data_IF_963848705288
#
_entry.id   IF_963848705288
#
_cell.length_a   1.000
_cell.length_b   1.000
_cell.length_c   1.000
_cell.angle_alpha   90.00
_cell.angle_beta   90.00
_cell.angle_gamma   90.00
#
_symmetry.space_group_name_H-M   'P 1'
#
loop_
_entity.id
_entity.type
_entity.pdbx_description
1 polymer ?
#
# COMPACT_ATOMS: atom_id res chain seq x y z
N UNK A 1 5.62 57.24 58.73
CA UNK A 1 5.28 55.67 58.22
C UNK A 1 4.70 55.84 56.87
N UNK A 2 5.88 55.37 55.78
CA UNK A 2 5.00 55.03 54.60
C UNK A 2 5.24 53.43 54.29
N UNK A 3 4.20 52.68 54.49
CA UNK A 3 3.82 51.49 54.11
C UNK A 3 4.11 51.39 52.46
N UNK A 4 4.84 50.70 51.83
CA UNK A 4 5.14 50.52 50.70
C UNK A 4 4.82 48.90 50.26
N UNK A 5 3.38 49.22 49.63
CA UNK A 5 2.59 47.61 49.31
C UNK A 5 3.37 47.67 47.79
N UNK A 6 4.10 46.58 47.58
CA UNK A 6 4.41 46.13 46.61
C UNK A 6 3.24 45.56 45.90
N UNK A 7 2.00 45.81 44.76
CA UNK A 7 1.38 44.31 44.34
C UNK A 7 1.93 43.82 43.17
N UNK A 8 2.21 42.75 43.16
CA UNK A 8 3.26 42.08 42.28
C UNK A 8 1.77 41.67 41.31
N UNK A 9 1.58 42.12 40.18
CA UNK A 9 0.89 41.53 39.17
C UNK A 9 1.31 40.27 38.72
N UNK A 10 0.71 39.02 39.38
CA UNK A 10 0.79 37.58 38.69
C UNK A 10 0.42 37.82 37.32
N UNK A 11 1.31 37.48 35.92
CA UNK A 11 1.16 37.53 35.14
C UNK A 11 0.77 35.76 34.81
N UNK A 12 -0.72 35.60 34.80
CA UNK A 12 -0.69 34.14 34.89
C UNK A 12 -0.72 33.64 32.58
N UNK A 13 0.32 32.71 32.48
CA UNK A 13 0.85 32.28 31.89
C UNK A 13 -0.54 30.90 30.94
N UNK A 14 -1.35 32.11 30.29
CA UNK A 14 -2.13 30.98 29.15
C UNK A 14 -1.12 29.87 28.61
N UNK A 15 -1.10 28.38 29.15
CA UNK A 15 -0.14 27.46 28.62
C UNK A 15 -1.03 27.26 27.72
N UNK A 16 -1.01 27.31 25.92
CA UNK A 16 -2.02 27.02 25.12
C UNK A 16 -1.72 25.32 24.77
N UNK A 17 -2.11 24.21 25.50
CA UNK A 17 -2.22 23.49 25.01
C UNK A 17 -2.33 23.07 23.30
N UNK A 18 -1.24 23.26 22.78
CA UNK A 18 -0.82 22.57 21.66
C UNK A 18 -1.59 21.06 21.95
N UNK A 19 -2.75 20.28 22.05
CA UNK A 19 -3.04 19.34 21.76
C UNK A 19 -2.17 18.70 20.41
N UNK A 20 -1.39 17.34 20.13
CA UNK A 20 -1.00 17.35 18.71
C UNK A 20 -1.73 16.88 17.86
N UNK A 21 -2.31 18.20 16.99
CA UNK A 21 -3.22 18.18 15.97
C UNK A 21 -2.08 16.54 15.18
N UNK A 22 -2.76 15.77 14.69
CA UNK A 22 -2.19 14.58 13.36
C UNK A 22 -1.74 15.66 12.44
N UNK A 23 -0.71 15.73 11.77
CA UNK A 23 0.63 16.30 10.84
C UNK A 23 -0.45 16.08 9.68
N UNK A 24 -1.20 17.82 9.66
CA UNK A 24 -2.01 18.07 8.04
C UNK A 24 -1.72 17.33 6.65
N UNK A 25 -1.86 15.92 6.82
CA UNK A 25 -1.53 15.26 5.51
C UNK A 25 -2.10 16.61 4.42
N UNK A 26 -1.19 17.02 3.72
CA UNK A 26 -1.02 18.06 2.68
C UNK A 26 -1.97 16.76 1.75
N UNK A 27 -2.52 17.61 1.14
CA UNK A 27 -3.13 16.82 -0.43
C UNK A 27 -2.41 17.19 -1.15
N UNK A 28 -1.52 15.58 -1.93
CA UNK A 28 -0.45 15.70 -2.22
C UNK A 28 -1.17 15.06 -4.22
N UNK A 29 -1.88 14.85 -3.97
CA UNK A 29 -3.10 15.26 -5.69
C UNK A 29 -4.08 15.64 -5.15
N UNK A 30 -4.80 16.29 -6.33
CA UNK A 30 -5.69 16.70 -6.30
C UNK A 30 -7.36 16.84 -7.85
N UNK A 31 -8.32 16.28 -7.82
CA UNK A 31 -8.93 16.55 -8.95
C UNK A 31 -9.78 18.03 -8.61
N UNK A 32 -10.00 18.22 -9.64
CA UNK A 32 -11.62 19.52 -10.20
C UNK A 32 -12.47 19.14 -10.62
N UNK A 33 -13.52 18.57 -10.43
CA UNK A 33 -15.11 17.95 -10.88
C UNK A 33 -15.02 19.34 -11.94
N UNK A 34 -15.42 18.17 -13.26
CA UNK A 34 -16.04 18.87 -14.09
C UNK A 34 -17.03 18.15 -14.40
N UNK A 35 -18.03 18.93 -15.89
CA UNK A 35 -19.98 19.27 -15.73
C UNK A 35 -19.50 17.28 -15.99
N UNK A 36 -20.67 16.84 -15.54
CA UNK A 36 -20.95 15.15 -15.92
C UNK A 36 -20.11 14.07 -15.05
N UNK A 37 -19.16 14.57 -14.13
CA UNK A 37 -18.64 13.54 -13.14
C UNK A 37 -19.03 13.32 -11.85
N UNK A 38 -19.49 12.02 -11.50
CA UNK A 38 -19.32 11.05 -10.63
C UNK A 38 -18.23 10.61 -10.24
N UNK A 39 -18.89 10.52 -8.15
CA UNK A 39 -18.03 9.76 -7.62
C UNK A 39 -17.10 8.70 -8.08
N UNK A 40 -17.99 7.93 -8.85
CA UNK A 40 -17.43 6.76 -9.19
C UNK A 40 -16.89 6.69 -10.57
N UNK A 41 -16.95 7.43 -11.45
CA UNK A 41 -15.95 8.20 -12.59
C UNK A 41 -14.92 8.86 -12.53
N UNK A 42 -15.10 9.42 -11.51
CA UNK A 42 -13.69 9.93 -10.93
C UNK A 42 -12.83 9.12 -10.26
N UNK A 43 -13.33 7.94 -9.35
CA UNK A 43 -12.77 7.11 -8.81
C UNK A 43 -11.80 6.28 -9.79
N UNK A 44 -12.69 5.71 -10.62
CA UNK A 44 -12.26 4.90 -11.64
C UNK A 44 -10.95 5.51 -12.75
N UNK A 45 -11.17 6.75 -13.05
CA UNK A 45 -10.12 7.53 -13.58
C UNK A 45 -8.85 7.85 -13.21
N UNK A 46 -9.05 7.75 -11.84
CA UNK A 46 -8.05 8.60 -11.18
C UNK A 46 -7.29 7.15 -9.99
N UNK A 47 -7.78 6.40 -9.75
CA UNK A 47 -7.07 5.09 -9.31
C UNK A 47 -7.48 5.58 -7.50
N UNK A 48 -8.59 5.87 -7.33
CA UNK A 48 -8.90 6.24 -6.06
C UNK A 48 -9.99 5.12 -5.31
N UNK A 49 -10.02 4.92 -4.32
CA UNK A 49 -11.49 4.13 -3.77
C UNK A 49 -12.10 5.07 -3.11
N UNK A 50 -13.73 4.85 -3.19
CA UNK A 50 -14.63 4.99 -2.70
C UNK A 50 -14.74 6.03 -1.10
N UNK A 51 -14.18 4.74 -0.25
CA UNK A 51 -13.55 5.31 0.99
C UNK A 51 -12.38 6.13 1.49
N UNK A 52 -12.24 6.27 0.32
CA UNK A 52 -10.31 7.10 0.91
C UNK A 52 -11.04 8.22 -0.15
N UNK A 53 -12.22 8.54 -1.21
CA UNK A 53 -12.17 10.32 -1.65
C UNK A 53 -12.95 10.40 -0.65
N UNK A 54 -14.40 9.33 0.35
CA UNK A 54 -15.19 10.29 1.52
C UNK A 54 -14.53 10.67 2.30
N UNK A 55 -13.74 9.33 3.07
CA UNK A 55 -12.21 10.27 4.00
C UNK A 55 -11.51 11.31 4.08
N UNK A 56 -11.07 11.16 2.42
CA UNK A 56 -10.11 12.87 2.14
C UNK A 56 -11.01 14.21 2.23
N UNK A 57 -12.29 13.54 1.59
CA UNK A 57 -13.30 14.81 1.25
C UNK A 57 -14.56 14.66 2.39
N UNK A 58 -14.49 15.22 3.36
CA UNK A 58 -15.64 14.74 4.26
C UNK A 58 -16.88 15.27 3.88
N UNK A 59 -16.69 16.35 3.22
CA UNK A 59 -17.72 17.50 2.57
C UNK A 59 -18.67 16.64 1.68
N UNK A 60 -18.33 15.56 1.03
CA UNK A 60 -19.39 14.27 -0.04
C UNK A 60 -19.54 13.87 0.52
N UNK A 61 -21.20 13.83 0.53
CA UNK A 61 -22.38 13.19 1.50
C UNK A 61 -21.88 11.69 1.00
N UNK A 62 -22.37 10.39 1.31
CA UNK A 62 -22.24 8.81 0.97
C UNK A 62 -22.88 8.73 -0.09
N UNK A 63 -23.97 9.64 -0.64
CA UNK A 63 -24.54 9.03 -2.25
C UNK A 63 -24.32 9.91 -3.39
N UNK A 64 -22.33 10.76 -3.33
CA UNK A 64 -22.13 11.50 -4.22
C UNK A 64 -23.02 12.56 -4.66
N UNK A 65 -24.12 13.00 -4.44
CA UNK A 65 -25.19 13.95 -4.80
C UNK A 65 -24.87 15.27 -4.85
N UNK A 66 -23.60 15.60 -3.88
CA UNK A 66 -23.60 17.07 -3.62
C UNK A 66 -22.63 17.79 -4.68
N UNK A 67 -21.55 16.91 -5.58
CA UNK A 67 -20.44 17.37 -5.97
C UNK A 67 -20.82 19.18 -6.87
N UNK A 68 -19.80 19.45 -6.62
CA UNK A 68 -19.98 21.00 -7.22
C UNK A 68 -19.28 21.30 -8.29
N UNK A 69 -19.19 21.53 -9.70
CA UNK A 69 -18.80 22.05 -11.02
C UNK A 69 -17.37 22.95 -10.33
N UNK A 70 -16.66 22.73 -10.35
CA UNK A 70 -14.98 23.64 -10.10
C UNK A 70 -14.60 23.53 -8.58
N UNK A 71 -15.38 22.08 -7.70
CA UNK A 71 -14.88 21.36 -6.78
C UNK A 71 -13.75 21.41 -6.70
N UNK A 72 -12.75 20.81 -5.97
CA UNK A 72 -11.18 20.65 -5.77
C UNK A 72 -11.78 19.65 -4.99
N UNK A 73 -11.60 18.88 -4.80
CA UNK A 73 -11.29 17.22 -4.39
C UNK A 73 -9.95 16.42 -4.12
N UNK A 74 -9.56 16.25 -2.61
CA UNK A 74 -8.70 15.55 -2.28
C UNK A 74 -8.16 13.88 -2.58
N UNK A 75 -7.38 13.39 -3.80
CA UNK A 75 -7.00 12.04 -3.80
C UNK A 75 -6.34 11.27 -3.14
N UNK A 76 -4.95 12.05 -2.86
CA UNK A 76 -3.96 11.96 -1.71
C UNK A 76 -3.63 12.64 -0.96
N UNK A 77 -2.44 12.19 0.10
CA UNK A 77 -2.03 13.01 1.09
C UNK A 77 -0.23 12.30 1.02
N UNK A 78 0.36 13.26 1.40
CA UNK A 78 1.84 12.98 1.78
C UNK A 78 1.95 12.48 3.32
N UNK A 79 2.28 11.10 2.64
CA UNK A 79 2.66 10.08 4.14
C UNK A 79 1.25 8.60 4.24
N UNK A 80 0.32 8.80 3.46
CA UNK A 80 -0.49 7.82 3.10
C UNK A 80 -0.20 7.33 1.45
N UNK A 81 0.45 6.05 1.40
CA UNK A 81 0.23 5.38 0.19
C UNK A 81 -1.35 5.27 -0.42
N UNK A 82 -2.04 6.25 -0.73
CA UNK A 82 -3.31 6.47 -0.94
C UNK A 82 -3.93 6.29 -2.39
N UNK A 83 -3.23 5.31 -3.31
CA UNK A 83 -3.48 5.02 -4.01
C UNK A 83 -4.05 3.70 -4.14
N UNK A 84 -4.98 3.35 -4.11
CA UNK A 84 -5.40 1.79 -4.67
C UNK A 84 -4.74 1.34 -5.93
N UNK A 85 -3.56 0.67 -5.61
CA UNK A 85 -2.97 0.51 -6.95
C UNK A 85 -3.87 -0.33 -8.13
N UNK A 86 -4.58 -1.67 -7.20
CA UNK A 86 -5.19 -2.41 -8.30
C UNK A 86 -7.03 -2.24 -7.50
N UNK A 87 -7.91 -1.28 -8.34
CA UNK A 87 -9.04 -0.92 -7.99
C UNK A 87 -10.16 -2.13 -9.07
N UNK A 88 -11.40 -2.21 -8.70
CA UNK A 88 -12.32 -3.29 -8.82
C UNK A 88 -13.59 -2.26 -9.16
N UNK A 89 -14.15 -1.74 -10.48
CA UNK A 89 -15.60 -1.62 -10.50
C UNK A 89 -16.36 -2.56 -10.68
N UNK A 90 -17.10 -2.21 -9.48
CA UNK A 90 -18.68 -3.29 -9.56
C UNK A 90 -19.50 -3.15 -10.53
N UNK A 91 -19.60 -4.48 -10.93
CA UNK A 91 -20.95 -4.35 -12.06
C UNK A 91 -21.96 -5.21 -11.92
N UNK A 92 -23.27 -4.85 -12.20
CA UNK A 92 -24.83 -5.63 -11.84
C UNK A 92 -24.41 -7.33 -11.77
N UNK A 93 -25.04 -7.70 -10.87
CA UNK A 93 -25.07 -8.98 -10.58
C UNK A 93 -23.53 -9.56 -9.83
N UNK A 94 -22.45 -8.59 -9.00
CA UNK A 94 -21.30 -9.08 -8.59
C UNK A 94 -21.77 -9.16 -7.01
N UNK A 95 -21.33 -10.42 -6.16
CA UNK A 95 -21.33 -10.42 -4.81
C UNK A 95 -19.84 -9.98 -4.44
N UNK A 96 -19.84 -9.24 -2.83
CA UNK A 96 -18.08 -9.32 -2.69
C UNK A 96 -17.51 -10.84 -2.71
N UNK A 97 -18.13 -12.17 -2.33
CA UNK A 97 -17.66 -13.35 -2.65
C UNK A 97 -17.16 -14.06 -3.91
N UNK A 98 -17.73 -13.31 -5.11
CA UNK A 98 -17.36 -13.42 -6.44
C UNK A 98 -16.61 -12.73 -6.82
N UNK A 99 -16.35 -10.92 -6.40
CA UNK A 99 -14.95 -10.57 -6.71
C UNK A 99 -13.85 -11.12 -5.97
N UNK A 100 -13.73 -11.64 -4.37
CA UNK A 100 -13.00 -12.28 -3.85
C UNK A 100 -12.19 -13.29 -4.33
N UNK A 101 -13.18 -14.36 -4.98
CA UNK A 101 -13.07 -15.22 -5.34
C UNK A 101 -12.09 -15.05 -6.98
N UNK A 102 -12.19 -14.28 -7.42
CA UNK A 102 -11.81 -13.61 -9.15
C UNK A 102 -10.65 -13.10 -8.75
N UNK A 103 -10.46 -12.09 -7.61
CA UNK A 103 -9.24 -11.20 -7.81
C UNK A 103 -7.86 -11.74 -6.70
N UNK A 104 -8.64 -13.09 -6.02
CA UNK A 104 -7.57 -13.74 -5.08
C UNK A 104 -7.38 -12.72 -3.62
N UNK A 105 -8.51 -12.29 -3.09
CA UNK A 105 -8.53 -11.46 -2.15
C UNK A 105 -9.18 -12.29 -1.22
N UNK A 106 -8.76 -11.99 0.72
CA UNK A 106 -9.90 -12.28 1.33
C UNK A 106 -10.92 -11.51 1.54
N UNK A 107 -11.96 -11.96 2.04
CA UNK A 107 -13.19 -10.88 2.61
C UNK A 107 -12.76 -10.08 3.80
N UNK A 108 -11.60 -10.34 4.98
CA UNK A 108 -11.26 -9.82 5.63
C UNK A 108 -10.61 -8.42 4.75
N UNK A 109 -9.66 -8.66 3.83
CA UNK A 109 -9.08 -7.47 2.85
C UNK A 109 -10.06 -6.99 2.23
N UNK A 110 -10.42 -7.24 1.69
CA UNK A 110 -11.60 -6.45 0.99
C UNK A 110 -12.35 -5.48 1.68
N UNK A 111 -12.84 -5.95 2.91
CA UNK A 111 -13.65 -5.37 4.28
C UNK A 111 -13.03 -4.52 4.42
N UNK A 112 -11.71 -4.56 4.79
CA UNK A 112 -11.02 -3.72 5.32
C UNK A 112 -10.52 -2.19 4.41
N UNK A 113 -10.02 -2.36 3.43
CA UNK A 113 -9.57 -1.88 2.41
C UNK A 113 -10.82 -0.92 1.50
N UNK A 114 -12.12 -1.37 2.14
CA UNK A 114 -13.38 -0.92 1.92
C UNK A 114 -14.47 -0.95 2.77
N UNK A 115 -14.35 -0.11 3.84
CA UNK A 115 -14.90 -0.08 5.36
C UNK A 115 -16.08 0.30 5.25
N UNK A 116 -16.63 1.03 4.56
CA UNK A 116 -18.04 1.73 3.17
C UNK A 116 -18.74 1.05 2.71
N UNK A 117 -18.68 -0.73 2.46
CA UNK A 117 -19.15 -1.39 1.90
C UNK A 117 -20.35 -2.09 2.55
N UNK A 118 -21.35 -1.88 2.15
CA UNK A 118 -22.43 -2.70 2.53
C UNK A 118 -22.80 -4.15 1.88
N UNK A 119 -22.54 -5.32 2.14
CA UNK A 119 -22.53 -6.44 1.05
C UNK A 119 -24.07 -7.08 0.81
N UNK A 120 -24.97 -5.70 0.92
CA UNK A 120 -26.32 -6.06 0.58
C UNK A 120 -26.95 -5.18 -0.74
N UNK A 121 -26.10 -4.37 -1.08
CA UNK A 121 -26.53 -2.80 -1.70
C UNK A 121 -26.04 -3.20 -3.18
N UNK A 122 -27.61 -3.04 -4.01
CA UNK A 122 -27.20 -3.45 -5.47
C UNK A 122 -28.16 -1.67 -5.78
N UNK A 123 -26.86 -0.78 -5.24
CA UNK A 123 -27.10 0.42 -5.81
C UNK A 123 -25.59 1.17 -5.75
N UNK A 124 -25.93 1.43 -7.20
CA UNK A 124 -24.82 2.57 -8.04
C UNK A 124 -23.40 2.21 -7.65
N UNK A 125 -22.75 1.35 -8.47
CA UNK A 125 -21.35 0.70 -8.84
C UNK A 125 -20.39 1.54 -8.57
N UNK A 126 -19.94 0.72 -7.10
CA UNK A 126 -18.76 1.47 -6.22
C UNK A 126 -17.53 1.15 -7.08
N UNK A 127 -16.32 1.73 -6.63
CA UNK A 127 -14.84 1.64 -6.97
C UNK A 127 -14.43 0.81 -5.74
N UNK A 128 -14.05 -0.35 -5.86
CA UNK A 128 -13.35 -1.42 -5.17
C UNK A 128 -12.16 -1.00 -4.62
N UNK A 129 -11.16 -0.82 -3.54
CA UNK A 129 -10.07 -0.84 -3.90
C UNK A 129 -9.61 -2.35 -3.23
N UNK A 130 -8.90 -2.81 -3.90
CA UNK A 130 -8.42 -4.12 -3.80
C UNK A 130 -6.82 -4.62 -3.17
N UNK A 131 -7.06 -3.17 -3.58
CA UNK A 131 -4.93 -3.18 -2.47
C UNK A 131 -3.91 -2.00 -3.60
N UNK A 132 -2.82 -2.47 -3.00
CA UNK A 132 -2.01 -2.08 -4.31
C UNK A 132 -1.86 -2.56 -5.86
N UNK A 133 -1.41 -2.09 -6.86
CA UNK A 133 -1.11 -3.29 -7.94
C UNK A 133 -0.22 -3.82 -7.29
N UNK A 134 -0.66 -5.59 -7.40
CA UNK A 134 -0.16 -6.38 -6.49
C UNK A 134 -0.47 -6.95 -5.05
N UNK A 135 -1.30 -6.62 -4.89
CA UNK A 135 -2.54 -7.53 -4.08
C UNK A 135 -3.11 -8.42 -3.83
N UNK A 136 -2.26 -9.72 -4.37
CA UNK A 136 -2.76 -11.22 -3.72
C UNK A 136 -2.86 -10.84 -2.13
N UNK A 137 -4.04 -11.91 -2.23
CA UNK A 137 -3.93 -12.57 -0.69
C UNK A 137 -3.07 -11.95 0.49
N UNK A 138 -3.59 -11.62 1.50
CA UNK A 138 -2.94 -11.30 2.69
C UNK A 138 -2.12 -12.11 3.37
N UNK A 139 -0.59 -12.22 2.73
CA UNK A 139 0.55 -13.60 3.19
C UNK A 139 0.66 -12.87 4.47
N UNK A 140 1.59 -14.08 5.04
CA UNK A 140 2.11 -13.56 6.13
C UNK A 140 2.98 -12.48 6.14
N UNK A 141 3.76 -11.50 6.55
CA UNK A 141 4.95 -10.53 6.18
C UNK A 141 5.90 -11.21 7.51
N UNK A 142 6.90 -11.00 6.42
CA UNK A 142 7.98 -11.74 7.69
C UNK A 142 8.95 -10.75 7.66
N UNK A 143 9.83 -9.96 8.33
CA UNK A 143 11.08 -9.39 8.44
C UNK A 143 12.31 -9.94 8.53
N UNK A 144 12.73 -10.10 7.46
CA UNK A 144 14.20 -10.71 6.90
C UNK A 144 15.58 -9.62 6.28
N UNK A 145 16.31 -10.37 6.23
CA UNK A 145 17.35 -9.74 5.74
C UNK A 145 17.65 -10.01 4.02
N UNK A 146 17.81 -9.28 3.37
CA UNK A 146 17.81 -9.62 2.37
C UNK A 146 19.25 -9.51 1.87
N UNK A 147 19.47 -10.09 0.43
CA UNK A 147 20.89 -10.10 -0.25
C UNK A 147 20.74 -9.85 -1.79
N UNK A 148 21.76 -10.07 -2.53
CA UNK A 148 21.63 -10.15 -3.58
C UNK A 148 22.52 -11.26 -4.51
N UNK A 149 22.00 -11.30 -5.83
CA UNK A 149 22.78 -12.31 -6.32
C UNK A 149 22.64 -12.01 -7.83
N UNK A 150 23.69 -12.77 -9.16
CA UNK A 150 23.92 -12.47 -10.26
C UNK A 150 23.17 -14.08 -10.74
N UNK A 151 22.11 -14.06 -11.44
CA UNK A 151 21.83 -15.64 -12.11
C UNK A 151 22.48 -15.73 -13.64
N UNK A 152 22.84 -14.94 -14.19
CA UNK A 152 23.78 -14.97 -15.45
C UNK A 152 23.22 -15.93 -16.21
N UNK A 153 22.10 -16.27 -16.70
CA UNK A 153 21.41 -16.80 -17.40
C UNK A 153 21.60 -18.73 -17.18
N UNK A 154 21.92 -18.66 -15.43
CA UNK A 154 21.79 -20.05 -14.89
C UNK A 154 19.78 -20.47 -15.08
N UNK A 155 19.95 -21.60 -14.58
CA UNK A 155 18.60 -22.59 -14.28
C UNK A 155 18.09 -22.14 -12.56
N UNK A 156 17.29 -21.14 -12.79
CA UNK A 156 16.59 -21.34 -10.88
C UNK A 156 16.18 -22.61 -10.93
N UNK A 157 15.89 -23.03 -9.38
CA UNK A 157 15.63 -24.53 -8.75
C UNK A 157 14.21 -24.26 -9.18
N UNK A 158 13.23 -23.44 -9.76
CA UNK A 158 11.67 -23.53 -10.29
C UNK A 158 11.62 -24.07 -11.46
N UNK A 159 13.30 -24.25 -12.35
CA UNK A 159 13.31 -24.88 -13.88
C UNK A 159 13.41 -24.08 -14.69
N UNK A 160 13.72 -22.58 -14.49
CA UNK A 160 13.19 -21.54 -15.51
C UNK A 160 14.83 -20.62 -15.87
N UNK A 161 14.88 -20.17 -16.81
CA UNK A 161 16.45 -19.55 -17.22
C UNK A 161 16.12 -17.88 -16.61
N UNK A 162 17.18 -17.50 -15.14
CA UNK A 162 17.18 -16.32 -14.96
C UNK A 162 18.27 -15.58 -15.75
N UNK A 163 17.87 -14.31 -15.51
CA UNK A 163 18.22 -13.02 -16.39
C UNK A 163 18.81 -12.10 -14.70
N UNK A 164 20.14 -11.41 -14.95
CA UNK A 164 20.45 -10.66 -13.80
C UNK A 164 19.60 -9.16 -13.68
N UNK A 165 18.76 -8.74 -15.02
CA UNK A 165 17.95 -7.83 -14.92
C UNK A 165 16.12 -8.27 -14.63
N UNK A 166 15.66 -9.60 -14.42
CA UNK A 166 14.65 -10.17 -13.95
C UNK A 166 14.16 -9.62 -12.49
N UNK A 167 12.91 -9.65 -12.17
CA UNK A 167 12.55 -9.14 -11.05
C UNK A 167 11.68 -10.57 -10.10
N UNK A 168 13.01 -11.26 -9.30
CA UNK A 168 12.45 -12.62 -8.77
C UNK A 168 13.71 -12.63 -7.75
N UNK A 169 13.08 -13.41 -6.68
CA UNK A 169 14.00 -13.72 -5.98
C UNK A 169 13.97 -15.20 -5.67
N UNK A 170 14.74 -15.91 -4.73
CA UNK A 170 15.31 -16.91 -4.33
C UNK A 170 14.76 -17.09 -2.46
N UNK A 171 14.37 -17.84 -2.35
CA UNK A 171 13.71 -18.36 -0.94
C UNK A 171 14.41 -18.91 -0.22
N UNK A 172 14.80 -18.50 1.05
CA UNK A 172 15.49 -19.54 2.42
C UNK A 172 14.59 -20.92 2.40
N UNK A 173 15.57 -21.82 2.89
CA UNK A 173 15.01 -23.39 3.34
C UNK A 173 13.54 -22.94 3.81
N UNK A 174 13.50 -22.26 5.05
CA UNK A 174 12.52 -22.12 5.80
C UNK A 174 11.05 -22.07 4.65
N UNK A 175 11.31 -20.99 3.75
CA UNK A 175 10.12 -20.57 3.15
C UNK A 175 9.80 -21.31 1.59
N UNK A 176 10.93 -22.73 1.04
CA UNK A 176 10.66 -22.84 -0.22
C UNK A 176 9.75 -23.98 -0.48
N UNK A 177 9.67 -24.28 1.17
CA UNK A 177 8.17 -25.73 0.92
C UNK A 177 8.45 -26.99 -0.59
N UNK A 178 9.85 -26.98 -0.36
CA UNK A 178 9.97 -28.25 -1.90
C UNK A 178 9.52 -27.39 -3.03
N UNK A 179 9.75 -25.70 -3.72
CA UNK A 179 8.98 -25.44 -4.39
C UNK A 179 7.62 -25.15 -4.42
N UNK A 180 6.87 -25.74 -3.35
CA UNK A 180 5.56 -24.77 -3.84
C UNK A 180 5.22 -23.49 -4.15
N UNK A 181 5.84 -22.28 -3.68
CA UNK A 181 5.89 -21.49 -4.17
C UNK A 181 6.04 -20.96 -5.38
N UNK A 182 7.03 -21.80 -6.36
CA UNK A 182 7.23 -21.51 -7.07
C UNK A 182 6.23 -20.64 -8.55
N UNK A 183 6.59 -19.39 -8.95
CA UNK A 183 5.88 -18.76 -10.01
C UNK A 183 5.13 -18.02 -9.11
N UNK A 184 5.16 -17.70 -7.41
CA UNK A 184 3.99 -17.01 -6.68
C UNK A 184 4.81 -15.54 -6.74
N UNK A 185 3.80 -14.61 -6.27
CA UNK A 185 4.68 -13.33 -6.46
C UNK A 185 5.19 -12.90 -4.91
N UNK A 186 6.03 -12.07 -4.65
CA UNK A 186 6.46 -12.01 -3.47
C UNK A 186 7.16 -10.25 -3.59
N UNK A 187 5.54 -9.32 -2.25
CA UNK A 187 5.91 -8.08 -2.39
C UNK A 187 6.87 -7.84 -1.08
N UNK A 188 7.91 -7.30 -1.57
CA UNK A 188 9.12 -6.69 -0.90
C UNK A 188 9.29 -5.16 -0.60
N UNK A 189 9.55 -4.89 0.53
CA UNK A 189 9.58 -3.49 0.83
C UNK A 189 11.05 -3.44 1.57
N UNK A 190 11.55 -2.13 1.27
CA UNK A 190 13.19 -1.61 1.86
C UNK A 190 12.65 -0.01 1.80
N UNK A 191 12.56 0.49 3.10
CA UNK A 191 12.10 2.13 3.52
C UNK A 191 10.65 2.51 2.82
N UNK A 192 10.64 2.95 2.22
CA UNK A 192 9.56 3.53 1.66
C UNK A 192 9.16 3.04 0.36
N UNK A 193 10.46 1.99 0.04
CA UNK A 193 10.08 1.53 -1.93
C UNK A 193 9.68 0.03 -1.89
N UNK A 194 8.94 -0.51 -2.23
CA UNK A 194 8.19 -1.42 -2.34
C UNK A 194 8.05 -2.21 -4.09
N UNK A 195 8.81 -2.92 -4.49
CA UNK A 195 8.86 -4.14 -5.14
C UNK A 195 7.87 -5.34 -5.05
N UNK A 196 7.95 -5.99 -6.69
CA UNK A 196 6.99 -7.20 -6.79
C UNK A 196 8.52 -7.89 -7.46
N UNK A 197 8.13 -9.27 -6.71
CA UNK A 197 9.51 -10.14 -7.54
C UNK A 197 8.77 -11.52 -7.53
N UNK A 198 8.93 -12.33 -8.52
CA UNK A 198 9.25 -13.44 -8.53
C UNK A 198 9.59 -14.95 -8.07
N UNK A 199 9.24 -15.65 -7.03
CA UNK A 199 9.92 -17.07 -6.88
C UNK A 199 10.35 -17.93 -7.82
N UNK A 200 11.64 -17.77 -8.01
CA UNK A 200 12.49 -18.68 -9.30
C UNK A 200 13.51 -19.19 -8.84
N UNK A 201 13.71 -19.46 -7.65
CA UNK A 201 15.18 -19.70 -7.18
C UNK A 201 14.97 -20.45 -5.93
N UNK A 202 15.73 -21.28 -5.38
CA UNK A 202 16.65 -21.37 -4.02
C UNK A 202 17.10 -21.17 -3.46
N UNK A 203 17.10 -20.37 -2.08
CA UNK A 203 18.59 -19.56 -1.49
C UNK A 203 19.09 -20.62 -0.31
N UNK A 204 19.74 -21.84 -0.46
CA UNK A 204 20.20 -22.55 0.95
C UNK A 204 20.81 -22.25 1.75
N UNK A 205 21.86 -21.02 1.29
CA UNK A 205 22.69 -20.04 1.85
C UNK A 205 21.56 -18.92 2.72
N UNK A 206 20.50 -18.33 2.65
CA UNK A 206 20.04 -17.54 3.03
C UNK A 206 19.87 -17.11 4.87
N UNK A 207 20.32 -15.52 4.82
CA UNK A 207 20.80 -14.78 6.49
C UNK A 207 18.84 -15.21 7.32
N UNK A 208 19.50 -15.67 8.19
CA UNK A 208 18.31 -16.17 9.44
C UNK A 208 17.16 -16.85 8.66
N UNK A 209 16.03 -17.45 9.45
CA UNK A 209 14.96 -17.65 8.58
C UNK A 209 13.97 -17.64 7.73
N UNK A 210 13.90 -15.83 8.02
CA UNK A 210 13.31 -14.85 6.77
C UNK A 210 14.06 -14.65 5.99
N UNK A 211 15.23 -15.06 5.53
CA UNK A 211 16.15 -14.25 4.51
C UNK A 211 16.19 -14.56 3.05
N UNK A 212 16.02 -13.77 2.29
CA UNK A 212 15.84 -13.61 0.71
C UNK A 212 16.84 -13.20 0.13
N UNK A 213 17.23 -14.01 -1.42
CA UNK A 213 18.24 -13.35 -2.11
C UNK A 213 17.64 -12.62 -3.56
N UNK A 214 17.57 -11.20 -3.72
CA UNK A 214 17.50 -10.74 -5.10
C UNK A 214 17.96 -11.46 -6.08
N UNK A 215 17.51 -11.44 -7.33
CA UNK A 215 17.97 -10.87 -8.30
C UNK A 215 19.25 -9.00 -8.42
N UNK A 216 20.09 -9.11 -9.15
CA UNK A 216 20.67 -7.46 -8.98
C UNK A 216 19.77 -6.59 -9.03
N UNK A 217 18.85 -7.26 -10.49
CA UNK A 217 17.58 -6.15 -11.03
C UNK A 217 16.50 -5.77 -10.30
N UNK A 218 16.23 -6.52 -9.47
CA UNK A 218 15.25 -6.51 -8.20
C UNK A 218 15.55 -5.49 -7.20
N UNK A 219 17.09 -5.94 -7.03
CA UNK A 219 17.76 -5.24 -5.70
C UNK A 219 18.12 -4.08 -6.10
N UNK A 220 18.42 -3.56 -6.99
CA UNK A 220 19.14 -2.26 -7.71
C UNK A 220 17.21 -1.35 -7.90
N UNK A 221 16.54 -2.28 -8.04
CA UNK A 221 15.13 -1.40 -7.71
C UNK A 221 14.48 -0.97 -6.85
N UNK A 222 14.51 -1.82 -5.37
CA UNK A 222 14.51 -1.65 -4.54
C UNK A 222 15.23 -0.64 -3.37
N UNK A 223 16.82 -1.01 -3.39
CA UNK A 223 17.69 0.38 -3.17
C UNK A 223 18.90 0.11 -4.15
N UNK A 224 18.78 1.71 -5.07
CA UNK A 224 19.68 1.90 -5.81
C UNK A 224 21.29 2.08 -5.09
N UNK A 225 21.57 2.38 -3.88
CA UNK A 225 22.42 2.13 -3.33
C UNK A 225 22.76 0.86 -2.62
N UNK A 226 22.26 -0.21 -3.53
CA UNK A 226 22.47 -1.39 -2.58
C UNK A 226 24.11 -2.40 -2.53
N UNK A 227 25.00 -1.61 -3.80
CA UNK A 227 26.39 -1.76 -3.37
C UNK A 227 27.65 -1.62 -2.28
N UNK A 228 26.55 -0.61 -1.54
CA UNK A 228 27.13 0.29 -0.50
C UNK A 228 26.51 0.10 0.55
N UNK A 229 25.10 -0.63 0.96
CA UNK A 229 24.63 -0.88 1.90
C UNK A 229 24.50 -2.64 1.83
N UNK A 230 24.50 -3.39 1.10
CA UNK A 230 25.33 -4.84 1.03
C UNK A 230 24.21 -5.67 1.59
N UNK A 231 24.11 -6.19 3.18
CA UNK A 231 22.93 -6.71 3.06
C UNK A 231 21.55 -5.73 3.68
N UNK A 232 20.66 -5.85 3.63
CA UNK A 232 19.62 -5.35 4.21
C UNK A 232 18.62 -5.84 4.43
N UNK A 233 17.63 -5.09 5.60
CA UNK A 233 16.51 -5.59 6.46
C UNK A 233 14.90 -4.88 5.66
N UNK A 234 14.19 -6.15 4.82
CA UNK A 234 13.62 -5.90 4.46
C UNK A 234 12.13 -6.47 5.20
N UNK A 235 11.09 -6.22 4.67
CA UNK A 235 9.71 -6.69 5.35
C UNK A 235 9.25 -7.07 3.83
N UNK A 236 9.01 -8.19 3.56
CA UNK A 236 8.40 -9.26 2.55
C UNK A 236 7.20 -10.13 2.48
N UNK A 237 6.31 -10.01 1.79
CA UNK A 237 4.79 -11.14 1.92
C UNK A 237 4.94 -11.46 0.22
N UNK A 238 4.33 -12.91 1.17
CA UNK A 238 3.92 -14.13 0.09
C UNK A 238 2.85 -13.86 -0.53
N UNK A 239 2.15 -13.17 -1.68
CA UNK A 239 1.13 -13.63 -2.29
C UNK A 239 0.20 -14.77 -2.87
#
# INVERSE_FOLDING_TARGET
MFFKVVAALLVASIAVSASPLEARQSCTKSYTVVSGDTCAAIEAKEGVSDATLHALNPSINSGCTNLQIGQVLCLSTSGTSSGCGNTYTVVSGDTCSAIEAKEGISDATLHSLNPSINVASTAAAPVLCLGSAGGGTGGQSFTGLATYYYPNGGTGACGTVLQNSDFIVALGTAHWDNGAHCGETVSVQYKSTTIQVKVEDLCPGCQGTNGIDLSSGAMAALDPNYINDGVISVVWTLE
#
